data_IF_416823309488
#
_entry.id   IF_416823309488
#
_cell.length_a   1.000
_cell.length_b   1.000
_cell.length_c   1.000
_cell.angle_alpha   90.00
_cell.angle_beta   90.00
_cell.angle_gamma   90.00
#
_symmetry.space_group_name_H-M   'P 1'
#
loop_
_entity.id
_entity.type
_entity.pdbx_description
1 polymer ?
#
# COMPACT_ATOMS: atom_id res chain seq x y z
N UNK A 1 13.17 -0.50 -9.36
CA UNK A 1 13.83 -0.14 -8.48
C UNK A 1 13.44 0.65 -7.18
N UNK A 2 13.33 2.24 -7.77
CA UNK A 2 12.75 2.71 -7.02
C UNK A 2 11.25 2.97 -6.36
N UNK A 3 10.42 2.13 -7.45
CA UNK A 3 9.36 1.53 -6.40
C UNK A 3 9.28 0.93 -5.39
N UNK A 4 10.26 -0.17 -5.93
CA UNK A 4 10.57 -1.38 -4.56
C UNK A 4 10.75 -0.56 -3.11
N UNK A 5 11.81 -0.08 -3.77
CA UNK A 5 12.36 0.80 -2.11
C UNK A 5 11.19 2.14 -1.53
N UNK A 6 10.30 2.53 -1.96
CA UNK A 6 9.35 3.34 -1.79
C UNK A 6 7.91 2.46 -0.64
N UNK A 7 8.17 1.45 -1.65
CA UNK A 7 6.72 0.35 -1.15
C UNK A 7 7.69 -0.34 0.11
N UNK A 8 8.67 -0.75 0.22
CA UNK A 8 9.35 -0.80 1.57
C UNK A 8 9.52 0.35 2.56
N UNK A 9 9.86 1.41 2.10
CA UNK A 9 9.90 2.22 2.98
C UNK A 9 8.51 2.77 3.53
N UNK A 10 7.33 2.57 2.88
CA UNK A 10 6.31 2.93 3.01
C UNK A 10 5.88 1.64 3.97
N UNK A 11 6.35 0.70 3.86
CA UNK A 11 5.86 -0.34 4.77
C UNK A 11 6.32 -0.39 6.27
N UNK A 12 8.20 0.15 6.55
CA UNK A 12 8.55 0.38 7.00
C UNK A 12 8.15 1.32 7.92
N UNK A 13 7.52 2.78 7.69
CA UNK A 13 7.08 3.94 8.32
C UNK A 13 5.45 3.53 9.46
N UNK A 14 4.53 2.68 8.36
CA UNK A 14 3.25 2.42 8.88
C UNK A 14 3.63 1.51 10.25
N UNK A 15 4.60 0.25 10.06
CA UNK A 15 4.82 -0.14 10.96
C UNK A 15 5.92 0.25 12.26
N UNK A 16 6.29 1.63 12.21
CA UNK A 16 6.58 2.35 13.11
C UNK A 16 5.61 2.73 13.76
N UNK A 17 4.57 3.65 13.13
CA UNK A 17 3.50 4.21 13.84
C UNK A 17 2.43 2.96 14.55
N UNK A 18 2.16 2.51 13.68
CA UNK A 18 1.19 1.00 14.54
C UNK A 18 2.15 0.93 15.88
N UNK A 19 3.53 0.41 15.96
CA UNK A 19 4.59 0.26 17.36
C UNK A 19 4.14 1.67 18.04
N UNK A 20 4.32 2.50 17.67
CA UNK A 20 4.01 4.02 18.84
C UNK A 20 2.74 3.75 19.03
N UNK A 21 1.85 3.67 18.62
CA UNK A 21 0.74 3.63 18.89
C UNK A 21 0.25 2.83 19.86
N UNK A 22 0.84 1.21 19.70
CA UNK A 22 0.69 0.29 21.15
C UNK A 22 1.48 0.39 21.98
N UNK A 23 3.02 1.97 21.91
CA UNK A 23 3.26 1.50 23.11
C UNK A 23 2.16 2.84 24.13
N UNK A 24 2.14 3.94 23.09
CA UNK A 24 1.05 5.13 23.90
C UNK A 24 -0.09 4.36 24.00
N UNK A 25 -0.68 3.20 23.69
CA UNK A 25 -2.11 2.72 24.45
C UNK A 25 -1.61 1.93 25.66
N UNK A 26 -0.38 1.11 25.40
CA UNK A 26 -0.11 0.26 26.99
C UNK A 26 0.62 1.57 28.14
N UNK A 27 0.68 2.70 27.61
CA UNK A 27 1.16 3.34 29.18
C UNK A 27 -0.02 4.79 29.21
N UNK A 28 -0.99 4.34 28.60
CA UNK A 28 -2.49 5.18 29.24
C UNK A 28 -3.30 4.49 30.02
N UNK A 29 -2.93 4.82 31.03
CA UNK A 29 -3.59 4.56 32.18
C UNK A 29 -4.99 5.27 32.28
N UNK A 30 -5.56 6.13 31.09
CA UNK A 30 -7.17 6.20 31.20
C UNK A 30 -7.72 6.20 29.65
N UNK A 31 -8.75 5.79 30.05
CA UNK A 31 -9.77 5.21 28.77
C UNK A 31 -9.89 6.40 27.70
N UNK A 32 -9.54 7.40 28.03
CA UNK A 32 -9.91 8.70 26.42
C UNK A 32 -8.41 8.61 25.99
N UNK A 33 -7.25 8.17 26.54
CA UNK A 33 -5.81 7.91 25.98
C UNK A 33 -5.94 6.81 25.01
N UNK A 34 -6.95 5.55 25.18
CA UNK A 34 -6.77 4.46 24.69
C UNK A 34 -7.42 4.75 23.48
N UNK A 35 -9.14 5.47 23.89
CA UNK A 35 -9.03 5.40 22.22
C UNK A 35 -8.82 7.02 21.08
N UNK A 36 -7.53 7.63 21.51
CA UNK A 36 -7.22 8.68 21.06
C UNK A 36 -5.69 7.42 20.42
N UNK A 37 -5.01 6.98 21.27
CA UNK A 37 -4.34 5.87 20.63
C UNK A 37 -4.86 5.04 19.44
N UNK A 38 -6.01 4.10 19.92
CA UNK A 38 -6.50 3.68 18.76
C UNK A 38 -7.04 4.29 17.21
N UNK A 39 -7.59 5.62 17.51
CA UNK A 39 -7.64 6.28 15.99
C UNK A 39 -6.60 6.75 15.50
N UNK A 40 -4.87 7.02 16.46
CA UNK A 40 -4.12 7.20 15.65
C UNK A 40 -3.57 6.09 15.25
N UNK A 41 -3.98 4.43 15.05
CA UNK A 41 -3.70 3.66 14.62
C UNK A 41 -4.38 2.81 13.14
N UNK A 42 -5.35 4.12 13.41
CA UNK A 42 -6.68 3.79 12.06
C UNK A 42 -5.61 4.06 10.57
N UNK A 43 -4.95 5.13 10.74
CA UNK A 43 -4.98 5.70 9.06
C UNK A 43 -3.47 4.42 8.75
N UNK A 44 -2.31 4.38 9.11
CA UNK A 44 -1.66 3.12 9.39
C UNK A 44 -1.77 1.83 8.55
N UNK A 45 -2.92 1.04 9.52
CA UNK A 45 -3.72 0.27 9.03
C UNK A 45 -4.27 0.42 7.80
N UNK A 46 -4.96 1.24 7.30
CA UNK A 46 -5.16 1.36 6.16
C UNK A 46 -4.64 1.57 5.37
N UNK A 47 -3.59 2.25 5.50
CA UNK A 47 -2.43 2.70 4.30
C UNK A 47 -2.19 0.90 3.62
N UNK A 48 -1.65 0.04 4.97
CA UNK A 48 -0.99 -0.75 4.62
C UNK A 48 -2.12 -1.79 3.76
N UNK A 49 -3.31 -1.51 4.08
CA UNK A 49 -4.21 -1.98 3.70
C UNK A 49 -4.58 -2.12 2.07
N UNK A 50 -4.32 -0.41 1.81
CA UNK A 50 -4.34 -0.14 0.33
C UNK A 50 -2.85 -0.78 -0.48
N UNK A 51 -1.82 -0.30 0.24
CA UNK A 51 -0.66 -1.18 -0.26
C UNK A 51 -0.40 -2.50 -0.80
N UNK A 52 -1.70 -3.35 -0.13
CA UNK A 52 -1.32 -5.13 -0.28
C UNK A 52 -2.67 -4.68 -0.85
N UNK A 53 -4.05 -4.13 -1.36
CA UNK A 53 -5.05 -4.30 -2.56
C UNK A 53 -4.21 -3.90 -4.14
N UNK A 54 -3.14 -3.45 -4.34
CA UNK A 54 -2.33 -2.96 -5.20
C UNK A 54 -3.29 -2.32 -6.25
N UNK A 55 -2.46 -2.50 -7.55
CA UNK A 55 -2.65 -1.08 -8.23
C UNK A 55 -4.39 -1.21 -8.45
N UNK A 56 -5.23 0.11 -9.15
CA UNK A 56 -6.39 0.49 -9.22
C UNK A 56 -7.00 0.07 -10.29
N UNK A 57 -8.73 -0.30 -10.32
CA UNK A 57 -9.37 -0.39 -11.14
C UNK A 57 -8.62 -0.32 -12.41
N UNK A 58 -8.70 1.40 -12.78
CA UNK A 58 -8.14 2.20 -13.59
C UNK A 58 -6.54 1.28 -14.37
N UNK A 59 -5.78 1.30 -13.54
CA UNK A 59 -4.80 0.98 -13.91
C UNK A 59 -4.60 -0.69 -14.05
N UNK A 60 -5.26 -1.28 -13.88
CA UNK A 60 -5.54 -2.52 -14.29
C UNK A 60 -5.84 -2.68 -15.51
N UNK A 61 -7.29 -2.13 -15.90
CA UNK A 61 -7.61 -2.04 -17.62
C UNK A 61 -6.26 -1.49 -18.43
N UNK A 62 -5.58 -0.23 -17.81
CA UNK A 62 -4.51 0.01 -18.39
C UNK A 62 -3.43 -0.56 -18.79
N UNK A 63 -2.89 -1.55 -17.59
CA UNK A 63 -2.01 -2.50 -17.95
C UNK A 63 -2.60 -3.84 -18.97
N UNK A 64 -3.66 -3.74 -18.93
CA UNK A 64 -4.22 -5.07 -19.72
C UNK A 64 -4.16 -4.17 -21.46
N UNK A 65 -4.28 -3.16 -21.17
CA UNK A 65 -4.39 -2.13 -23.18
C UNK A 65 -3.44 -1.91 -23.50
N UNK A 66 -2.10 -1.69 -22.47
CA UNK A 66 -0.89 -2.13 -23.00
C UNK A 66 -0.53 -3.16 -23.54
N UNK A 67 -0.52 -4.31 -22.30
CA UNK A 67 -0.22 -5.68 -22.71
C UNK A 67 -0.37 -6.35 -23.56
N UNK A 68 -1.74 -5.86 -24.59
CA UNK A 68 -2.74 -5.96 -25.59
C UNK A 68 -2.20 -5.77 -26.86
N UNK A 69 -1.88 -4.49 -26.93
CA UNK A 69 -0.65 -3.24 -27.85
C UNK A 69 0.41 -4.08 -28.33
N UNK A 70 0.93 -4.32 -27.06
CA UNK A 70 2.42 -5.10 -27.54
C UNK A 70 2.11 -5.78 -27.69
N UNK A 71 1.46 -7.30 -27.41
CA UNK A 71 1.05 -8.72 -27.65
C UNK A 71 0.89 -8.78 -29.05
N UNK A 72 0.11 -7.75 -29.72
CA UNK A 72 -0.71 -7.70 -31.14
C UNK A 72 0.68 -6.89 -32.05
N UNK A 73 2.06 -6.14 -31.76
CA UNK A 73 3.02 -5.78 -31.92
C UNK A 73 3.78 -6.63 -32.30
N UNK A 74 4.10 -7.60 -31.39
CA UNK A 74 5.33 -9.29 -31.50
C UNK A 74 4.75 -9.86 -32.05
N UNK A 75 3.28 -9.66 -32.47
CA UNK A 75 2.57 -10.95 -33.21
C UNK A 75 2.60 -10.56 -34.92
N UNK A 76 2.39 -9.06 -35.28
CA UNK A 76 2.73 -8.79 -36.78
C UNK A 76 3.97 -8.46 -36.76
N UNK A 77 5.07 -8.91 -35.77
CA UNK A 77 6.28 -8.64 -36.09
C UNK A 77 6.86 -10.12 -36.56
N UNK A 78 6.24 -10.88 -35.42
CA UNK A 78 6.63 -12.37 -36.04
C UNK A 78 5.99 -13.02 -37.22
N UNK A 79 5.01 -12.54 -37.63
CA UNK A 79 4.10 -12.95 -39.25
C UNK A 79 4.51 -12.38 -40.18
N UNK A 80 6.14 -11.45 -40.39
CA UNK A 80 6.64 -11.21 -41.28
C UNK A 80 8.00 -12.06 -41.79
#
# INVERSE_FOLDING_TARGET
MMERIIRYAAYLANLVLIAAALIIMLKSYGGRDALMASLLALPPILSLFALYSGPDLEERQLLRDVTKARLRKELKDLST
#
